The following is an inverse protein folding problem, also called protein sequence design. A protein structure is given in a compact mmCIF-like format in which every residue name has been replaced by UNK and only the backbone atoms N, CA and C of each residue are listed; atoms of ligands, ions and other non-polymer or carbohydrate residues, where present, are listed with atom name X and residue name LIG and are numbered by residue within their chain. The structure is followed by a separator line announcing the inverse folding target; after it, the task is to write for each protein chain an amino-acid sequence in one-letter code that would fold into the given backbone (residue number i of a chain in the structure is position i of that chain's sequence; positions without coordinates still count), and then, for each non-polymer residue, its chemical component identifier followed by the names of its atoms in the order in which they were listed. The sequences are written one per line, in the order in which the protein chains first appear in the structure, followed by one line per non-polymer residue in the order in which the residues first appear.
data_IF_328858259570
#
_entry.id   IF_328858259570
#
_cell.length_a   1.000
_cell.length_b   1.000
_cell.length_c   1.000
_cell.angle_alpha   90.00
_cell.angle_beta   90.00
_cell.angle_gamma   90.00
#
_symmetry.space_group_name_H-M   'P 1'
#
loop_
_entity.id
_entity.type
_entity.pdbx_description
1 polymer ?
#
# COMPACT_ATOMS: atom_id res chain seq x y z
N UNK A 1 18.34 -3.01 -13.23
CA UNK A 1 17.20 -2.28 -12.15
C UNK A 1 15.24 -2.00 -13.15
N UNK A 2 14.81 -3.46 -12.90
CA UNK A 2 13.64 -3.78 -14.08
C UNK A 2 12.82 -4.40 -12.59
N UNK A 3 11.65 -3.95 -13.09
CA UNK A 3 11.04 -4.91 -12.07
C UNK A 3 10.95 -6.80 -12.44
N UNK A 4 10.92 -7.65 -11.16
CA UNK A 4 10.54 -9.27 -11.67
C UNK A 4 9.60 -9.64 -10.50
N UNK A 5 9.26 -9.38 -9.96
CA UNK A 5 8.18 -9.75 -9.31
C UNK A 5 7.11 -8.74 -8.91
N UNK A 6 5.68 -9.01 -8.78
CA UNK A 6 4.82 -8.32 -7.86
C UNK A 6 3.93 -9.46 -7.21
N UNK A 7 3.96 -9.49 -5.59
CA UNK A 7 3.35 -10.54 -5.09
C UNK A 7 2.49 -9.58 -3.62
N UNK A 8 1.56 -10.59 -3.36
CA UNK A 8 0.59 -9.59 -2.32
C UNK A 8 0.43 -10.72 -1.50
N UNK A 9 0.08 -10.17 -0.35
CA UNK A 9 0.50 -11.09 1.25
C UNK A 9 -1.37 -9.88 1.83
N UNK A 10 -1.77 -11.44 1.98
CA UNK A 10 -2.85 -11.38 3.23
C UNK A 10 -2.83 -11.38 4.25
N UNK A 11 -3.15 -10.76 4.89
CA UNK A 11 -2.65 -10.20 6.87
C UNK A 11 -4.09 -10.73 7.60
N UNK A 12 -4.43 -11.34 7.65
CA UNK A 12 -5.95 -11.66 8.59
C UNK A 12 -6.79 -11.37 7.74
N UNK A 13 -8.24 -10.81 8.07
CA UNK A 13 -8.98 -10.60 7.12
C UNK A 13 -9.49 -9.30 6.32
N UNK A 14 -8.00 -8.61 7.03
CA UNK A 14 -8.39 -7.15 6.41
C UNK A 14 -7.69 -6.40 5.92
N UNK A 15 -5.95 -6.62 5.67
CA UNK A 15 -5.24 -6.26 5.21
C UNK A 15 -4.32 -6.61 4.33
N UNK A 16 -3.99 -6.02 3.50
CA UNK A 16 -3.43 -6.26 2.02
C UNK A 16 -1.61 -5.32 2.28
N UNK A 17 -0.95 -6.56 1.68
CA UNK A 17 0.64 -6.16 1.46
C UNK A 17 0.79 -6.12 0.01
N UNK A 18 1.86 -4.86 -0.54
CA UNK A 18 2.05 -5.01 -1.78
C UNK A 18 4.26 -5.29 -2.05
N UNK A 19 4.43 -6.53 -2.64
CA UNK A 19 5.84 -6.51 -2.37
C UNK A 19 5.96 -6.42 -4.02
N UNK A 20 7.32 -5.57 -4.05
CA UNK A 20 7.63 -5.66 -5.90
C UNK A 20 9.66 -6.00 -6.21
N UNK A 21 9.83 -6.74 -6.49
CA UNK A 21 11.10 -7.26 -5.87
C UNK A 21 11.69 -6.91 -7.54
N UNK A 22 12.61 -7.04 -7.52
CA UNK A 22 13.55 -6.21 -8.75
C UNK A 22 15.15 -7.31 -9.21
N UNK A 23 15.29 -6.65 -10.59
CA UNK A 23 16.85 -7.62 -10.75
C UNK A 23 18.12 -6.95 -10.09
N UNK A 24 17.86 -5.82 -9.00
CA UNK A 24 18.73 -5.61 -8.21
C UNK A 24 19.04 -5.74 -7.14
N UNK A 25 18.39 -7.04 -6.32
CA UNK A 25 17.81 -7.33 -5.43
C UNK A 25 17.54 -6.41 -4.08
N UNK A 26 16.63 -5.36 -4.66
CA UNK A 26 15.83 -4.63 -3.82
C UNK A 26 14.67 -5.10 -4.34
N UNK A 27 14.11 -4.68 -2.75
CA UNK A 27 12.19 -4.76 -2.98
C UNK A 27 11.69 -3.71 -2.15
N UNK A 28 10.56 -3.04 -2.67
CA UNK A 28 9.90 -2.71 -2.06
C UNK A 28 8.20 -3.07 -2.03
N UNK A 29 7.82 -2.17 -0.51
CA UNK A 29 6.55 -2.41 0.50
C UNK A 29 5.29 -1.31 0.13
N UNK A 30 4.26 -1.84 -0.28
CA UNK A 30 3.21 -0.71 0.34
C UNK A 30 1.91 -1.69 0.83
N UNK A 31 1.25 -0.71 0.95
CA UNK A 31 -0.05 -1.04 1.64
C UNK A 31 -1.09 -1.09 0.57
N UNK A 32 -1.90 -1.98 0.35
CA UNK A 32 -3.22 -1.98 -0.88
C UNK A 32 -4.30 -2.14 0.21
N UNK A 33 -4.89 -1.97 1.45
CA UNK A 33 -5.70 -1.78 2.49
C UNK A 33 -6.85 -1.45 1.71
N UNK A 34 -8.32 -2.43 1.22
CA UNK A 34 -9.30 -1.91 1.72
C UNK A 34 -10.22 -2.84 2.55
N UNK A 35 -10.86 -2.56 3.61
CA UNK A 35 -11.41 -2.87 4.49
C UNK A 35 -12.02 -3.85 3.98
N UNK A 36 -12.48 -5.22 4.29
CA UNK A 36 -13.27 -6.28 3.97
C UNK A 36 -13.33 -7.01 2.55
N UNK A 37 -12.58 -6.26 1.49
CA UNK A 37 -12.64 -6.49 0.43
C UNK A 37 -10.87 -6.65 -0.40
N UNK A 38 -10.00 -7.29 0.50
CA UNK A 38 -8.54 -7.59 0.21
C UNK A 38 -8.49 -8.40 -1.03
N UNK A 39 -10.24 -9.66 -1.10
CA UNK A 39 -9.94 -10.37 -2.07
C UNK A 39 -9.51 -9.61 -3.47
N UNK A 40 -10.92 -8.96 -3.88
CA UNK A 40 -10.93 -8.26 -4.80
C UNK A 40 -10.08 -7.27 -5.11
N UNK A 41 -9.03 -6.32 -4.09
CA UNK A 41 -7.97 -5.63 -4.35
C UNK A 41 -6.66 -6.36 -4.71
N UNK A 42 -6.47 -7.82 -3.99
CA UNK A 42 -5.54 -8.52 -4.57
C UNK A 42 -5.41 -9.15 -6.11
N UNK A 43 -6.47 -9.44 -6.27
CA UNK A 43 -6.80 -10.07 -8.10
C UNK A 43 -6.44 -8.50 -8.71
N UNK A 44 -7.19 -7.49 -8.55
CA UNK A 44 -6.33 -6.17 -9.49
C UNK A 44 -4.87 -6.11 -9.25
N UNK A 45 -4.08 -5.99 -8.22
CA UNK A 45 -3.09 -6.34 -8.02
C UNK A 45 -2.13 -7.19 -8.81
N UNK A 46 -2.73 -8.05 -9.14
CA UNK A 46 -2.30 -9.31 -9.88
C UNK A 46 -2.27 -8.96 -11.17
N UNK A 47 -3.61 -8.31 -11.50
CA UNK A 47 -3.62 -7.99 -12.77
C UNK A 47 -2.56 -6.96 -13.67
N UNK A 48 -2.45 -5.99 -12.47
CA UNK A 48 -1.59 -4.83 -13.08
C UNK A 48 -0.22 -5.37 -12.91
N UNK A 49 0.18 -6.24 -12.14
CA UNK A 49 1.46 -6.43 -12.46
C UNK A 49 1.91 -6.97 -13.70
N UNK A 50 1.18 -7.71 -14.69
CA UNK A 50 1.28 -8.00 -16.05
C UNK A 50 1.98 -6.69 -16.37
N UNK A 51 1.41 -5.16 -16.45
CA UNK A 51 1.86 -4.11 -17.03
C UNK A 51 3.47 -3.85 -16.06
N UNK A 52 3.72 -4.07 -14.90
CA UNK A 52 5.20 -3.80 -14.69
C UNK A 52 6.26 -4.88 -14.32
N UNK A 53 6.11 -6.19 -14.71
CA UNK A 53 6.73 -7.05 -14.79
C UNK A 53 8.00 -6.85 -15.93
N UNK A 54 9.46 -6.37 -15.90
CA UNK A 54 10.49 -6.42 -16.89
C UNK A 54 10.51 -4.55 -17.17
N UNK A 55 9.55 -3.94 -16.48
CA UNK A 55 9.62 -2.47 -16.90
C UNK A 55 10.66 -1.36 -15.89
N UNK A 56 10.82 -0.71 -15.98
CA UNK A 56 11.67 0.39 -15.22
C UNK A 56 10.95 1.05 -14.21
N UNK A 57 10.98 0.17 -12.59
CA UNK A 57 10.37 0.90 -11.44
C UNK A 57 10.83 2.22 -11.32
N UNK A 58 11.69 2.99 -12.01
CA UNK A 58 12.19 4.25 -11.23
C UNK A 58 10.98 5.26 -11.77
N UNK A 59 10.16 4.93 -13.11
CA UNK A 59 9.09 5.55 -13.61
C UNK A 59 7.69 5.91 -12.92
N UNK A 60 8.05 5.87 -11.86
CA UNK A 60 6.81 5.88 -11.22
C UNK A 60 5.70 6.63 -11.50
N UNK A 61 5.58 8.13 -11.81
CA UNK A 61 4.50 8.89 -12.44
C UNK A 61 3.50 7.68 -13.61
N UNK A 62 4.57 7.30 -14.33
CA UNK A 62 4.05 7.05 -15.92
C UNK A 62 3.30 5.65 -15.77
N UNK A 63 4.20 4.39 -14.64
CA UNK A 63 3.48 3.66 -14.14
C UNK A 63 2.00 3.81 -13.15
N UNK A 64 1.73 5.50 -12.79
CA UNK A 64 0.60 5.82 -11.86
C UNK A 64 -0.56 6.25 -12.60
N UNK A 65 -0.08 6.76 -14.28
CA UNK A 65 -0.86 7.10 -15.41
C UNK A 65 -1.27 6.01 -15.88
N UNK A 66 -0.70 5.42 -16.04
CA UNK A 66 -1.33 4.20 -16.81
C UNK A 66 -2.57 3.25 -15.92
N UNK A 67 -2.07 2.59 -14.62
CA UNK A 67 -2.33 2.02 -14.06
C UNK A 67 -3.89 2.43 -13.11
N UNK A 68 -3.79 4.19 -13.21
CA UNK A 68 -5.20 4.94 -12.76
C UNK A 68 -5.62 5.11 -14.09
N UNK A 69 -5.35 5.42 -15.13
CA UNK A 69 -5.84 6.16 -16.41
C UNK A 69 -5.79 5.29 -17.84
N UNK A 70 -4.92 4.39 -17.49
CA UNK A 70 -4.31 3.61 -19.06
C UNK A 70 -5.79 2.52 -19.12
N UNK A 71 -6.49 2.20 -18.10
CA UNK A 71 -8.22 1.89 -18.92
C UNK A 71 -8.89 2.81 -19.63
N UNK A 72 -10.18 2.22 -20.05
CA UNK A 72 -10.97 3.42 -20.97
C UNK A 72 -11.68 4.01 -19.53
N UNK A 73 -12.25 3.43 -18.57
CA UNK A 73 -12.91 3.53 -17.61
C UNK A 73 -12.00 3.88 -16.04
N UNK A 74 -12.30 5.10 -15.68
CA UNK A 74 -11.51 5.41 -14.38
C UNK A 74 -11.94 4.71 -12.88
N UNK A 75 -11.08 4.18 -12.54
CA UNK A 75 -11.13 3.78 -11.19
C UNK A 75 -12.30 3.41 -10.40
N UNK A 76 -12.39 3.31 -9.23
CA UNK A 76 -13.16 2.84 -7.63
C UNK A 76 -12.57 2.57 -6.52
N UNK A 77 -12.48 2.71 -5.06
CA UNK A 77 -12.22 2.26 -4.26
C UNK A 77 -11.24 0.95 -4.16
N UNK A 78 -11.84 -0.09 -5.14
CA UNK A 78 -10.89 -1.20 -4.91
C UNK A 78 -9.38 -1.00 -6.37
N UNK A 79 -9.72 -0.23 -7.23
CA UNK A 79 -8.93 0.08 -8.34
C UNK A 79 -7.79 1.05 -7.48
N UNK A 80 -8.20 1.99 -7.13
CA UNK A 80 -8.04 3.58 -6.18
C UNK A 80 -6.63 2.96 -4.94
N UNK A 81 -6.87 1.56 -4.47
CA UNK A 81 -6.19 0.96 -3.24
C UNK A 81 -5.08 0.10 -3.84
N UNK A 82 -5.62 -0.69 -4.91
CA UNK A 82 -4.42 -1.30 -5.18
C UNK A 82 -3.67 -0.53 -6.04
N UNK A 83 -3.93 0.47 -6.67
CA UNK A 83 -2.75 1.43 -7.43
C UNK A 83 -2.19 1.75 -5.77
N UNK A 84 -2.42 2.47 -5.11
CA UNK A 84 -1.84 2.82 -3.89
C UNK A 84 -0.54 2.10 -3.13
N UNK A 85 -1.20 0.53 -3.22
CA UNK A 85 0.15 -0.22 -2.72
C UNK A 85 1.29 -0.47 -3.72
N UNK A 86 0.59 -0.20 -5.15
CA UNK A 86 1.88 -0.47 -5.50
C UNK A 86 3.01 0.99 -5.81
N UNK A 87 2.48 1.98 -6.12
CA UNK A 87 2.71 3.18 -5.50
C UNK A 87 3.59 3.64 -4.36
N UNK A 88 2.82 3.27 -2.94
CA UNK A 88 4.02 3.19 -2.35
C UNK A 88 4.99 2.28 -2.07
N UNK A 89 5.19 0.84 -2.70
CA UNK A 89 6.22 0.39 -2.79
C UNK A 89 7.40 0.61 -4.16
N UNK A 90 7.03 1.16 -4.95
CA UNK A 90 7.82 2.18 -6.16
C UNK A 90 8.21 3.06 -5.48
N UNK A 91 7.88 3.97 -4.45
CA UNK A 91 8.84 4.89 -3.85
C UNK A 91 9.76 4.02 -3.00
N UNK A 92 9.21 3.06 -2.25
CA UNK A 92 9.77 2.41 -1.04
C UNK A 92 11.26 2.43 -1.49
N UNK A 93 10.84 1.28 -3.25
CA UNK A 93 12.25 1.31 -4.14
C UNK A 93 13.18 1.95 -4.77
N UNK A 94 12.46 3.27 -4.56
CA UNK A 94 13.47 4.71 -4.94
C UNK A 94 14.04 5.33 -4.34
N UNK A 95 13.72 4.61 -2.82
CA UNK A 95 14.01 5.25 -1.69
C UNK A 95 15.32 4.92 -1.00
N UNK A 96 15.02 3.61 -1.17
CA UNK A 96 16.38 2.17 -0.62
C UNK A 96 17.30 2.39 -1.77
N UNK A 97 16.82 2.73 -3.47
CA UNK A 97 17.55 2.75 -4.56
C UNK A 97 18.64 4.16 -3.96
N UNK A 98 18.14 4.97 -3.88
CA UNK A 98 19.14 6.14 -3.70
C UNK A 98 19.99 6.42 -1.96
N UNK A 99 19.59 5.26 -1.45
CA UNK A 99 19.56 5.48 -0.05
C UNK A 99 19.07 6.39 1.14
N UNK A 100 17.98 6.83 0.50
CA UNK A 100 17.86 7.89 1.74
C UNK A 100 15.97 7.91 1.53
N UNK A 101 15.36 8.18 2.45
CA UNK A 101 14.04 8.67 3.17
C UNK A 101 13.31 9.08 2.10
N UNK A 102 12.50 8.32 1.68
CA UNK A 102 11.53 9.15 0.79
C UNK A 102 11.11 10.55 0.76
N UNK A 103 10.48 11.11 2.23
CA UNK A 103 10.65 12.47 2.22
C UNK A 103 11.36 13.32 1.30
N UNK A 104 12.90 12.66 1.16
CA UNK A 104 14.13 13.42 0.52
C UNK A 104 13.63 13.73 -0.91
N UNK A 105 13.14 12.74 -1.28
CA UNK A 105 12.89 12.46 -2.86
C UNK A 105 11.55 13.65 -3.39
N UNK A 106 11.21 13.98 -2.80
CA UNK A 106 9.51 14.54 -2.74
C UNK A 106 10.24 15.78 -1.80
N UNK A 107 11.54 16.48 -1.69
CA UNK A 107 11.92 17.90 -1.46
C UNK A 107 11.97 18.26 0.16
N UNK A 108 12.40 17.23 0.74
CA UNK A 108 13.12 17.40 1.95
C UNK A 108 12.05 17.39 3.32
N UNK A 109 12.29 16.98 4.19
CA UNK A 109 11.62 17.56 5.61
C UNK A 109 11.00 19.24 5.98
N UNK A 110 9.91 19.89 5.57
CA UNK A 110 9.98 20.94 6.30
C UNK A 110 9.43 20.49 7.60
N UNK A 111 9.53 19.89 8.68
CA UNK A 111 9.19 19.88 10.29
C UNK A 111 10.16 18.58 10.85
N UNK A 112 10.74 18.56 11.93
CA UNK A 112 11.21 17.48 12.24
C UNK A 112 10.10 16.65 13.41
N UNK A 113 9.02 16.38 13.24
CA UNK A 113 8.16 15.76 14.03
C UNK A 113 6.20 15.74 13.53
N UNK A 114 5.70 14.50 13.21
CA UNK A 114 4.76 14.65 12.61
C UNK A 114 3.62 14.13 14.14
N UNK A 115 2.57 15.16 14.62
CA UNK A 115 1.85 15.26 15.86
C UNK A 115 0.90 13.71 15.53
N UNK A 116 0.93 12.89 16.11
CA UNK A 116 -0.43 12.25 15.85
C UNK A 116 -1.21 12.15 16.97
N UNK A 117 -2.74 11.39 16.44
CA UNK A 117 -3.94 11.55 17.42
C UNK A 117 -4.68 9.59 17.52
N UNK A 118 -4.99 9.35 18.52
CA UNK A 118 -5.44 8.11 18.17
C UNK A 118 -6.49 8.05 18.45
N UNK A 119 -7.36 6.91 17.67
CA UNK A 119 -9.16 6.96 17.56
C UNK A 119 -9.67 6.49 19.27
N UNK A 120 -10.56 7.25 19.22
CA UNK A 120 -11.09 6.89 20.58
C UNK A 120 -11.93 5.75 20.40
N UNK A 121 -11.90 4.89 21.56
CA UNK A 121 -12.41 3.33 21.28
C UNK A 121 -13.88 3.82 21.98
N UNK A 122 -14.83 3.73 21.65
CA UNK A 122 -16.49 3.77 21.77
C UNK A 122 -16.59 3.52 23.74
N UNK A 123 -15.69 2.95 23.93
CA UNK A 123 -15.93 2.55 25.71
C UNK A 123 -15.23 3.79 26.65
N UNK A 124 -15.06 4.77 25.91
CA UNK A 124 -14.78 6.45 26.74
C UNK A 124 -13.23 6.31 27.41
N UNK A 125 -12.56 5.11 27.24
CA UNK A 125 -10.86 4.91 28.13
C UNK A 125 -10.15 5.31 26.87
N UNK A 126 -10.01 6.93 27.14
CA UNK A 126 -9.21 7.89 26.97
C UNK A 126 -8.11 7.56 27.33
N UNK A 127 -6.88 7.02 27.03
CA UNK A 127 -5.66 6.77 27.67
C UNK A 127 -4.93 4.88 27.90
N UNK A 128 -6.06 4.43 28.26
CA UNK A 128 -5.98 3.16 28.62
C UNK A 128 -4.95 2.32 27.19
N UNK A 129 -3.90 1.95 27.94
CA UNK A 129 -3.18 1.43 26.82
C UNK A 129 -3.46 -0.14 26.87
N UNK A 130 -4.08 -0.64 27.92
CA UNK A 130 -4.40 -2.04 27.75
C UNK A 130 -5.21 -2.80 26.09
N UNK A 131 -4.81 -3.42 25.75
CA UNK A 131 -5.84 -4.16 24.73
C UNK A 131 -7.49 -3.95 25.03
N UNK A 132 -8.41 -3.73 24.12
CA UNK A 132 -9.93 -3.39 24.45
C UNK A 132 -10.23 -4.77 24.84
N UNK A 133 -11.02 -4.95 26.15
CA UNK A 133 -11.27 -5.97 26.41
C UNK A 133 -11.85 -7.13 25.31
N UNK A 134 -11.76 -8.32 24.61
CA UNK A 134 -12.45 -8.30 23.57
C UNK A 134 -13.64 -8.84 23.71
N UNK A 135 -14.49 -8.04 22.76
CA UNK A 135 -15.39 -7.35 22.47
C UNK A 135 -15.78 -8.87 21.71
N UNK A 136 -17.04 -9.88 22.58
CA UNK A 136 -17.00 -11.39 21.71
C UNK A 136 -17.75 -10.83 20.71
N UNK A 137 -17.22 -10.77 19.73
CA UNK A 137 -17.16 -10.31 18.05
C UNK A 137 -19.05 -10.50 18.14
N UNK A 138 -19.60 -9.48 18.11
CA UNK A 138 -21.21 -9.58 17.88
C UNK A 138 -21.86 -10.45 16.68
N UNK A 139 -21.95 -11.73 16.49
CA UNK A 139 -22.45 -12.61 15.86
C UNK A 139 -23.39 -11.46 14.53
N UNK A 140 -23.00 -10.57 13.92
CA UNK A 140 -23.44 -10.29 13.19
C UNK A 140 -23.18 -10.66 12.20
N UNK A 141 -23.51 -12.30 11.43
CA UNK A 141 -23.92 -12.54 10.15
C UNK A 141 -24.42 -11.28 9.03
N UNK A 142 -23.73 -11.32 8.25
CA UNK A 142 -24.36 -10.65 7.10
C UNK A 142 -25.64 -11.39 6.33
#
# INVERSE_FOLDING_TARGET
MRITSVETFVLGDRRLLVRIGTDSDLVGWGEATLETWVGPVAAVVRQMADYLVGEDPRRITAHWQVLSRGGFYRGGPVMASAVSGIDQALWDLAGKRFGVPVHELVGGAVRTHVRLYRHANVDGRIGDPSPPAHSPMTDTRW
#
